data_IF_789283941434
#
_entry.id   IF_789283941434
#
_cell.length_a   1.000
_cell.length_b   1.000
_cell.length_c   1.000
_cell.angle_alpha   90.00
_cell.angle_beta   90.00
_cell.angle_gamma   90.00
#
_symmetry.space_group_name_H-M   'P 1'
#
loop_
_entity.id
_entity.type
_entity.pdbx_description
1 polymer ?
#
# COMPACT_ATOMS: atom_id res chain seq x y z
N UNK A 1 5.68 15.78 21.20
CA UNK A 1 4.78 16.49 20.15
C UNK A 1 5.37 16.78 18.52
N UNK A 2 7.25 16.32 19.02
CA UNK A 2 7.80 15.74 17.39
C UNK A 2 7.42 15.20 17.15
N UNK A 3 7.66 13.55 17.64
CA UNK A 3 6.86 11.90 17.43
C UNK A 3 5.87 11.78 16.98
N UNK A 4 4.74 12.52 17.19
CA UNK A 4 3.21 12.34 16.38
C UNK A 4 3.78 13.24 15.06
N UNK A 5 4.12 13.92 15.11
CA UNK A 5 4.60 14.65 13.49
C UNK A 5 5.29 13.99 12.79
N UNK A 6 6.22 13.31 13.10
CA UNK A 6 7.12 12.45 12.18
C UNK A 6 6.01 10.91 11.92
N UNK A 7 5.01 10.46 12.77
CA UNK A 7 4.50 9.22 12.75
C UNK A 7 2.98 10.01 11.05
N UNK A 8 2.57 11.57 11.44
CA UNK A 8 2.13 11.95 10.34
C UNK A 8 3.00 11.40 9.04
N UNK A 9 4.04 12.15 9.19
CA UNK A 9 4.14 11.77 7.31
C UNK A 9 4.48 10.32 7.34
N UNK A 10 4.84 9.54 7.94
CA UNK A 10 4.64 7.97 7.14
C UNK A 10 3.60 7.57 7.61
N UNK A 11 1.84 8.15 7.57
CA UNK A 11 1.22 8.02 7.29
C UNK A 11 0.58 8.35 6.23
N UNK A 12 0.59 9.66 5.98
CA UNK A 12 0.35 10.24 4.45
C UNK A 12 1.06 9.71 3.54
N UNK A 13 2.63 9.11 3.70
CA UNK A 13 3.15 8.25 2.84
C UNK A 13 2.58 6.94 2.46
N UNK A 14 2.21 6.26 4.03
CA UNK A 14 1.34 5.07 3.12
C UNK A 14 0.62 5.37 2.89
N UNK A 15 -0.16 6.04 2.68
CA UNK A 15 -2.14 6.72 2.08
C UNK A 15 -1.52 6.63 0.55
N UNK A 16 -0.64 7.30 0.21
CA UNK A 16 -0.39 8.01 -0.78
C UNK A 16 0.05 6.38 -1.71
N UNK A 17 0.85 5.97 -1.10
CA UNK A 17 0.98 4.86 -1.42
C UNK A 17 0.33 3.59 -1.81
N UNK A 18 -0.92 3.81 -1.06
CA UNK A 18 -1.77 2.58 -0.78
C UNK A 18 -2.59 3.09 -1.99
N UNK A 19 -3.20 4.82 -1.96
CA UNK A 19 -3.72 5.18 -3.62
C UNK A 19 -3.04 4.93 -4.84
N UNK A 20 -1.61 4.47 -4.51
CA UNK A 20 -1.01 4.50 -5.99
C UNK A 20 -1.37 2.99 -6.23
N UNK A 21 -0.75 1.85 -5.07
CA UNK A 21 -1.57 0.45 -5.35
C UNK A 21 -2.69 0.36 -6.08
N UNK A 22 -3.72 0.67 -5.14
CA UNK A 22 -5.02 0.68 -5.70
C UNK A 22 -5.11 0.96 -6.91
N UNK A 23 -4.56 2.25 -7.64
CA UNK A 23 -4.65 2.42 -9.13
C UNK A 23 -4.29 1.63 -9.82
N UNK A 24 -2.94 1.30 -9.91
CA UNK A 24 -2.86 0.20 -10.98
C UNK A 24 -3.24 -1.16 -10.70
N UNK A 25 -4.04 -1.52 -9.49
CA UNK A 25 -4.59 -2.89 -9.46
C UNK A 25 -6.00 -2.65 -10.08
N UNK A 26 -6.73 -1.57 -10.14
CA UNK A 26 -8.23 -1.16 -10.44
C UNK A 26 -8.03 -1.56 -12.27
N UNK A 27 -6.42 -0.69 -12.51
CA UNK A 27 -6.10 -0.36 -13.94
C UNK A 27 -6.25 -2.12 -14.51
N UNK A 28 -5.31 -3.26 -13.97
CA UNK A 28 -4.71 -4.03 -14.18
C UNK A 28 -6.46 -5.39 -14.27
N UNK A 29 -6.86 -4.84 -12.85
CA UNK A 29 -8.19 -5.58 -13.42
C UNK A 29 -9.43 -5.32 -14.01
N UNK A 30 -9.37 -4.02 -14.40
CA UNK A 30 -10.25 -3.73 -15.64
C UNK A 30 -9.91 -4.22 -17.13
N UNK A 31 -9.10 -4.49 -17.18
CA UNK A 31 -8.09 -4.77 -18.49
C UNK A 31 -7.88 -6.64 -18.52
N UNK A 32 -8.31 -6.96 -16.93
CA UNK A 32 -8.18 -8.44 -16.89
C UNK A 32 -9.38 -9.59 -17.89
N UNK A 33 -8.63 -10.40 -18.71
CA UNK A 33 -9.04 -11.08 -19.70
C UNK A 33 -10.22 -12.15 -19.32
N UNK A 34 -9.47 -12.64 -18.12
CA UNK A 34 -10.14 -14.09 -17.59
C UNK A 34 -10.22 -13.94 -15.84
N UNK A 35 -10.43 -14.65 -15.19
CA UNK A 35 -10.67 -14.59 -13.60
C UNK A 35 -9.36 -15.05 -13.60
N UNK A 36 -8.48 -15.77 -13.90
CA UNK A 36 -7.01 -16.05 -13.37
C UNK A 36 -6.11 -14.73 -13.47
N UNK A 37 -6.34 -13.62 -14.21
CA UNK A 37 -5.55 -12.92 -14.66
C UNK A 37 -6.23 -11.98 -13.53
N UNK A 38 -7.50 -11.95 -12.95
CA UNK A 38 -8.38 -11.05 -12.24
C UNK A 38 -7.48 -11.19 -10.55
N UNK A 39 -7.65 -12.34 -10.46
CA UNK A 39 -7.33 -12.96 -8.90
C UNK A 39 -5.25 -13.12 -8.99
N UNK A 40 -4.75 -13.03 -9.73
CA UNK A 40 -3.22 -12.20 -9.74
C UNK A 40 -3.41 -11.11 -9.67
N UNK A 41 -4.36 -9.70 -10.46
CA UNK A 41 -4.16 -8.71 -10.36
C UNK A 41 -4.53 -8.50 -8.15
N UNK A 42 -5.35 -8.70 -7.96
CA UNK A 42 -6.05 -9.32 -6.08
C UNK A 42 -4.72 -9.56 -5.56
N UNK A 43 -4.16 -11.21 -5.56
CA UNK A 43 -3.18 -11.00 -4.84
C UNK A 43 -1.68 -9.82 -5.02
N UNK A 44 -1.26 -9.51 -6.07
CA UNK A 44 -0.48 -8.89 -6.12
C UNK A 44 -0.77 -7.32 -5.04
N UNK A 45 -2.21 -7.47 -5.12
CA UNK A 45 -2.40 -5.72 -4.64
C UNK A 45 -2.35 -6.26 -3.21
N UNK A 46 -3.00 -7.12 -2.70
CA UNK A 46 -3.12 -7.86 -1.11
C UNK A 46 -1.28 -7.69 -0.52
N UNK A 47 -0.52 -8.76 -1.37
CA UNK A 47 0.92 -8.71 -0.90
C UNK A 47 1.42 -7.14 -1.31
N UNK A 48 1.28 -6.56 -1.78
CA UNK A 48 1.52 -4.77 -1.96
C UNK A 48 1.19 -4.07 -0.42
N UNK A 49 -0.10 -3.98 -0.35
CA UNK A 49 -0.34 -3.63 0.97
C UNK A 49 0.34 -4.00 2.10
N UNK A 50 -0.10 -5.26 2.22
CA UNK A 50 1.30 -5.95 3.24
C UNK A 50 2.13 -5.18 3.80
N UNK A 51 2.61 -5.35 2.81
CA UNK A 51 4.38 -4.69 2.16
C UNK A 51 4.29 -3.18 2.73
N UNK A 52 3.23 -2.80 2.47
CA UNK A 52 3.22 -1.28 2.52
C UNK A 52 3.46 -1.08 4.02
N UNK A 53 2.25 -1.65 4.56
CA UNK A 53 1.52 -1.61 6.25
C UNK A 53 2.87 -1.90 7.09
N UNK A 54 3.64 -2.84 6.62
CA UNK A 54 4.51 -3.77 7.46
C UNK A 54 5.81 -2.23 7.47
N UNK A 55 6.20 -1.88 6.35
CA UNK A 55 7.33 -0.76 6.14
C UNK A 55 6.85 0.47 6.88
N UNK A 56 5.44 0.84 6.74
CA UNK A 56 5.02 1.97 7.67
C UNK A 56 5.17 1.89 9.04
N UNK A 57 4.91 0.68 9.79
CA UNK A 57 4.74 0.33 11.29
C UNK A 57 6.18 0.27 11.52
N UNK A 58 7.37 -0.63 10.89
CA UNK A 58 8.78 -0.20 11.12
C UNK A 58 9.15 0.71 10.92
N UNK A 59 9.15 1.78 10.24
CA UNK A 59 9.23 2.99 10.11
C UNK A 59 8.86 3.62 11.42
N UNK A 60 7.28 3.85 11.83
CA UNK A 60 7.10 4.40 13.24
C UNK A 60 7.64 3.67 14.28
N UNK A 61 8.05 2.55 14.28
CA UNK A 61 8.99 1.75 15.29
C UNK A 61 10.36 2.48 15.77
N UNK A 62 10.52 2.74 14.30
CA UNK A 62 12.19 3.54 14.87
C UNK A 62 12.35 4.96 14.82
N UNK A 63 11.11 5.65 15.22
CA UNK A 63 10.90 6.71 15.82
C UNK A 63 11.79 7.09 17.06
N UNK A 64 12.50 8.51 17.20
CA UNK A 64 12.80 8.38 18.55
C UNK A 64 11.92 8.73 20.05
#
# INVERSE_FOLDING_TARGET
MYRMAQEAIFNDAYEDTLKHLFKIFFEARLIAKNDTEREVAEDRFMTGARIARETRDRAVALLP
#
